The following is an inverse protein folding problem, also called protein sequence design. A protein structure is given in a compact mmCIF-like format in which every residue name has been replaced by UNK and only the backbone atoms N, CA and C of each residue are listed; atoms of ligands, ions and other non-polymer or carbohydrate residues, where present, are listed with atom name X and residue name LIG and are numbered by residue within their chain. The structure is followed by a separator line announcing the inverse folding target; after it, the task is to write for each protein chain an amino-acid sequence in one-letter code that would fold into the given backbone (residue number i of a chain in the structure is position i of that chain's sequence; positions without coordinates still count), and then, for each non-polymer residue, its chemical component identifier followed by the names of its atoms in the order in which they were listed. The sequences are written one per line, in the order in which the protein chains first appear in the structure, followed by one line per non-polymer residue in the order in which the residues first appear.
data_IF_365103112357
#
_entry.id   IF_365103112357
#
_cell.length_a   1.000
_cell.length_b   1.000
_cell.length_c   1.000
_cell.angle_alpha   90.00
_cell.angle_beta   90.00
_cell.angle_gamma   90.00
#
_symmetry.space_group_name_H-M   'P 1'
#
loop_
_entity.id
_entity.type
_entity.pdbx_description
1 polymer ?
#
# COMPACT_ATOMS: atom_id res chain seq x y z
N UNK A 1 -40.42 8.87 -28.31
CA UNK A 1 -39.91 7.83 -28.96
C UNK A 1 -38.36 8.08 -29.86
N UNK A 2 -37.49 6.99 -28.80
CA UNK A 2 -36.45 6.36 -29.06
C UNK A 2 -36.01 5.47 -29.96
N UNK A 3 -35.53 5.46 -31.23
CA UNK A 3 -35.19 4.48 -31.74
C UNK A 3 -34.13 3.89 -31.91
N UNK A 4 -34.50 2.65 -31.38
CA UNK A 4 -33.07 1.39 -31.39
C UNK A 4 -32.63 1.32 -32.55
N UNK A 5 -31.47 1.78 -32.25
CA UNK A 5 -30.05 1.42 -33.95
C UNK A 5 -29.64 -0.10 -33.72
N UNK A 6 -30.31 -0.97 -34.19
CA UNK A 6 -28.96 -2.45 -34.12
C UNK A 6 -28.53 -2.29 -35.60
N UNK A 7 -27.12 -2.18 -35.04
CA UNK A 7 -26.27 -3.28 -35.63
C UNK A 7 -25.38 -4.39 -35.58
N UNK A 8 -25.73 -5.21 -36.10
CA UNK A 8 -25.07 -6.79 -36.30
C UNK A 8 -22.80 -6.25 -36.04
N UNK A 9 -22.36 -6.63 -34.98
CA UNK A 9 -20.99 -6.66 -34.93
C UNK A 9 -20.54 -8.39 -35.59
N UNK A 10 -20.31 -8.36 -36.58
CA UNK A 10 -20.04 -9.73 -37.81
C UNK A 10 -19.09 -10.21 -36.48
N UNK A 11 -19.14 -11.20 -36.35
CA UNK A 11 -18.40 -12.61 -35.56
C UNK A 11 -17.04 -12.68 -36.41
N UNK A 12 -15.84 -11.94 -36.14
CA UNK A 12 -14.79 -12.61 -36.50
C UNK A 12 -14.34 -13.94 -36.10
N UNK A 13 -14.73 -14.97 -36.81
CA UNK A 13 -14.08 -16.39 -36.54
C UNK A 13 -12.60 -15.98 -36.73
N UNK A 14 -12.02 -15.80 -35.99
CA UNK A 14 -10.59 -16.53 -35.73
C UNK A 14 -10.25 -17.83 -35.41
N UNK A 15 -9.91 -18.69 -36.69
CA UNK A 15 -9.62 -20.35 -37.23
C UNK A 15 -8.11 -20.38 -36.80
N UNK A 16 -7.60 -20.45 -35.94
CA UNK A 16 -6.03 -21.01 -35.58
C UNK A 16 -6.18 -22.35 -36.42
N UNK A 17 -5.15 -22.68 -37.42
CA UNK A 17 -5.21 -23.67 -38.21
C UNK A 17 -3.43 -24.46 -38.01
N UNK A 18 -3.51 -24.78 -37.02
CA UNK A 18 -2.03 -25.94 -36.93
C UNK A 18 -2.36 -26.69 -37.66
N UNK A 19 -1.65 -27.10 -38.54
CA UNK A 19 -1.32 -27.96 -39.30
C UNK A 19 -0.02 -28.49 -38.76
N UNK A 20 -0.12 -29.76 -38.16
CA UNK A 20 1.37 -30.98 -38.11
C UNK A 20 0.38 -32.18 -38.52
N UNK A 21 1.20 -32.51 -39.87
CA UNK A 21 0.77 -34.10 -40.55
C UNK A 21 1.52 -34.85 -39.34
N UNK A 22 0.71 -35.53 -39.07
CA UNK A 22 1.00 -37.43 -38.87
C UNK A 22 -0.39 -38.08 -39.15
N UNK A 23 0.03 -39.41 -39.53
CA UNK A 23 -1.02 -40.15 -39.84
C UNK A 23 -1.84 -40.80 -38.65
N UNK A 24 -3.60 -40.75 -38.94
CA UNK A 24 -4.34 -41.13 -38.28
C UNK A 24 -5.28 -40.68 -37.13
N UNK A 25 -6.10 -40.24 -37.10
CA UNK A 25 -7.37 -40.26 -35.84
C UNK A 25 -6.83 -39.42 -34.68
N UNK A 26 -7.32 -38.58 -35.00
CA UNK A 26 -7.36 -37.16 -33.93
C UNK A 26 -8.62 -37.46 -33.50
N UNK A 27 -9.38 -37.75 -32.79
CA UNK A 27 -10.49 -37.65 -32.28
C UNK A 27 -10.89 -35.95 -31.37
N UNK A 28 -11.39 -34.88 -32.44
CA UNK A 28 -11.54 -33.53 -31.95
C UNK A 28 -12.06 -33.10 -30.87
N UNK A 29 -11.65 -33.89 -29.47
CA UNK A 29 -12.34 -33.05 -28.40
C UNK A 29 -12.71 -31.69 -28.68
N UNK A 30 -14.38 -31.32 -28.66
CA UNK A 30 -14.29 -29.29 -28.86
C UNK A 30 -14.33 -29.14 -26.94
N UNK A 31 -13.05 -28.18 -27.04
CA UNK A 31 -12.68 -27.72 -26.15
C UNK A 31 -14.23 -26.61 -25.45
N UNK A 32 -15.15 -26.82 -25.08
CA UNK A 32 -16.48 -26.27 -24.93
C UNK A 32 -15.67 -24.85 -23.63
N UNK A 33 -14.71 -23.56 -23.82
CA UNK A 33 -14.46 -22.56 -23.12
C UNK A 33 -16.38 -22.15 -23.24
N UNK A 34 -16.63 -22.14 -21.54
CA UNK A 34 -17.97 -22.06 -20.47
C UNK A 34 -17.53 -20.40 -20.65
N UNK A 35 -18.09 -19.44 -21.85
CA UNK A 35 -18.52 -18.31 -21.81
C UNK A 35 -19.55 -18.16 -20.51
N UNK A 36 -18.78 -17.11 -19.45
CA UNK A 36 -19.60 -16.84 -18.42
C UNK A 36 -20.37 -15.35 -19.47
N UNK A 37 -21.86 -15.74 -19.39
CA UNK A 37 -22.27 -14.11 -20.02
C UNK A 37 -23.09 -14.14 -18.59
N UNK A 38 -22.33 -13.19 -18.31
CA UNK A 38 -23.43 -11.84 -17.03
C UNK A 38 -24.91 -11.68 -17.74
N UNK A 39 -25.72 -12.68 -17.89
CA UNK A 39 -26.84 -12.84 -18.91
C UNK A 39 -28.19 -11.84 -17.58
N UNK A 40 -27.91 -11.17 -16.32
CA UNK A 40 -28.51 -10.12 -15.62
C UNK A 40 -27.56 -9.02 -15.13
N UNK A 41 -28.13 -8.14 -15.67
CA UNK A 41 -27.30 -6.76 -15.30
C UNK A 41 -27.82 -6.85 -13.92
N UNK A 42 -26.78 -5.97 -12.87
CA UNK A 42 -27.76 -5.72 -11.91
C UNK A 42 -28.29 -4.66 -11.68
N UNK A 43 -29.55 -4.54 -10.57
CA UNK A 43 -30.58 -3.49 -10.76
C UNK A 43 -29.75 -2.70 -9.96
N UNK A 44 -29.93 -1.34 -9.99
CA UNK A 44 -29.88 -0.09 -8.86
C UNK A 44 -30.15 -0.43 -7.71
N UNK A 45 -31.02 -1.22 -7.26
CA UNK A 45 -31.27 -1.59 -5.59
C UNK A 45 -29.99 -2.37 -5.43
N UNK A 46 -30.06 -3.25 -5.99
CA UNK A 46 -28.68 -4.55 -5.52
C UNK A 46 -27.68 -3.76 -5.71
N UNK A 47 -27.05 -3.16 -6.38
CA UNK A 47 -25.68 -1.85 -5.98
C UNK A 47 -25.87 -0.86 -5.05
N UNK A 48 -27.09 -0.84 -4.20
CA UNK A 48 -27.05 0.46 -3.38
C UNK A 48 -27.29 -0.80 -2.15
N UNK A 49 -27.60 -1.77 -2.41
CA UNK A 49 -27.18 -2.31 -0.73
C UNK A 49 -26.03 -3.20 -1.04
N UNK A 50 -25.50 -3.36 -1.71
CA UNK A 50 -23.85 -4.01 -1.99
C UNK A 50 -22.83 -3.09 -1.50
N UNK A 51 -23.42 -1.46 -2.20
CA UNK A 51 -22.40 -0.31 -1.42
C UNK A 51 -22.36 0.00 0.20
N UNK A 52 -24.14 -0.38 0.39
CA UNK A 52 -24.38 -0.25 2.33
C UNK A 52 -23.81 -1.18 2.51
N UNK A 53 -23.70 -2.41 2.74
CA UNK A 53 -22.99 -3.56 2.98
C UNK A 53 -21.50 -3.35 3.51
N UNK A 54 -21.11 -3.02 2.06
CA UNK A 54 -19.39 -2.72 2.69
C UNK A 54 -19.10 -1.39 3.13
N UNK A 55 -20.04 -0.61 3.30
CA UNK A 55 -19.59 1.08 3.94
C UNK A 55 -20.14 0.16 5.40
N UNK A 56 -21.00 -0.04 5.82
CA UNK A 56 -21.23 -0.71 6.80
C UNK A 56 -20.03 -1.46 7.46
N UNK A 57 -19.53 -2.43 7.00
CA UNK A 57 -18.49 -3.63 7.24
C UNK A 57 -17.46 -2.86 7.12
N UNK A 58 -16.84 -1.68 6.16
CA UNK A 58 -15.66 -1.27 6.24
C UNK A 58 -15.81 -0.26 7.74
N UNK A 59 -16.61 0.33 8.30
CA UNK A 59 -16.86 0.81 9.85
C UNK A 59 -16.97 0.41 10.40
N UNK A 60 -17.30 -0.73 10.93
CA UNK A 60 -17.23 -1.85 11.35
C UNK A 60 -15.48 -2.25 12.15
N UNK A 61 -15.08 -2.41 10.59
CA UNK A 61 -13.49 -3.13 10.67
C UNK A 61 -12.90 -1.76 11.30
N UNK A 62 -12.93 -0.64 10.94
CA UNK A 62 -12.16 0.18 11.11
C UNK A 62 -12.53 1.09 12.75
N UNK A 63 -13.29 0.73 13.22
CA UNK A 63 -13.84 1.03 14.51
C UNK A 63 -13.32 -0.04 15.73
N UNK A 64 -12.94 -1.33 14.99
CA UNK A 64 -12.72 -2.34 15.81
C UNK A 64 -11.29 -2.23 15.90
N UNK A 65 -10.96 -2.38 14.68
CA UNK A 65 -9.46 -2.41 14.23
C UNK A 65 -8.29 -0.71 15.13
N UNK A 66 -9.00 -0.02 15.12
CA UNK A 66 -8.80 1.62 15.53
C UNK A 66 -8.97 1.32 17.54
N UNK A 67 -7.97 0.50 17.70
CA UNK A 67 -7.48 0.39 19.15
C UNK A 67 -7.13 2.18 19.77
N UNK A 68 -7.54 2.46 20.66
CA UNK A 68 -7.06 3.64 21.57
C UNK A 68 -5.55 3.47 21.72
N UNK A 69 -4.93 4.41 20.54
CA UNK A 69 -3.46 4.34 20.82
C UNK A 69 -2.95 4.28 21.81
N UNK A 70 -2.60 3.70 22.57
CA UNK A 70 -1.38 3.56 23.59
C UNK A 70 -0.16 4.40 23.36
N UNK A 71 0.19 5.22 24.29
CA UNK A 71 1.67 6.22 24.05
C UNK A 71 2.56 5.25 22.75
N UNK A 72 2.60 6.19 21.82
CA UNK A 72 2.83 5.54 20.85
C UNK A 72 4.35 5.25 20.70
N UNK A 73 5.00 4.37 21.32
CA UNK A 73 6.25 4.12 21.54
C UNK A 73 7.04 4.27 20.09
N UNK A 74 8.39 5.15 19.90
CA UNK A 74 9.09 5.46 18.84
C UNK A 74 9.02 4.32 17.98
N UNK A 75 9.59 2.90 18.53
CA UNK A 75 9.70 1.71 17.64
C UNK A 75 8.19 1.80 16.79
N UNK A 76 7.28 1.49 17.78
CA UNK A 76 5.83 1.29 16.86
C UNK A 76 5.64 2.12 16.28
N UNK A 77 6.12 3.93 16.67
CA UNK A 77 5.84 4.67 15.17
C UNK A 77 6.57 4.52 14.09
N UNK A 78 7.84 4.19 13.79
CA UNK A 78 8.86 4.08 13.03
C UNK A 78 8.13 2.94 12.24
N UNK A 79 8.04 1.40 12.95
CA UNK A 79 7.07 0.28 12.05
C UNK A 79 5.83 0.76 11.61
N UNK A 80 5.38 2.03 11.56
CA UNK A 80 3.89 1.88 10.98
C UNK A 80 4.36 2.78 10.14
N UNK A 81 5.48 3.64 10.23
CA UNK A 81 5.78 4.62 8.36
C UNK A 81 6.67 3.66 7.88
N UNK A 82 7.10 2.70 8.27
CA UNK A 82 7.74 1.60 7.69
C UNK A 82 7.33 1.00 6.42
N UNK A 83 6.06 0.50 7.16
CA UNK A 83 5.13 -0.05 6.69
C UNK A 83 4.14 1.06 5.52
N UNK A 84 3.64 1.72 6.01
CA UNK A 84 2.71 3.48 5.39
C UNK A 84 3.97 3.71 4.42
N UNK A 85 5.20 3.70 4.29
CA UNK A 85 6.17 4.33 2.92
C UNK A 85 6.39 2.95 2.26
N UNK A 86 6.11 1.37 2.90
CA UNK A 86 6.24 0.53 1.70
C UNK A 86 4.55 0.83 0.15
N UNK A 87 3.80 0.64 1.03
CA UNK A 87 2.48 1.25 0.65
C UNK A 87 2.16 2.03 -0.38
N UNK A 88 2.14 3.26 0.11
CA UNK A 88 2.49 4.80 -0.51
C UNK A 88 3.65 5.18 -1.15
N UNK A 89 4.68 4.85 -1.23
CA UNK A 89 5.67 4.78 -1.80
C UNK A 89 5.91 6.14 -1.45
N UNK A 90 5.48 6.87 -0.15
CA UNK A 90 6.06 8.46 0.64
C UNK A 90 7.45 7.66 1.30
N UNK A 91 7.98 9.09 0.68
CA UNK A 91 9.62 9.15 2.64
C UNK A 91 9.32 10.10 3.64
N UNK A 92 9.46 9.08 4.45
CA UNK A 92 8.82 9.89 6.09
C UNK A 92 10.61 10.94 6.83
N UNK A 93 10.64 11.85 7.53
CA UNK A 93 11.86 12.07 8.21
C UNK A 93 11.05 12.54 9.33
N UNK A 94 12.37 12.07 10.78
CA UNK A 94 12.14 12.91 12.21
C UNK A 94 12.87 13.87 12.60
N UNK A 95 12.32 14.88 13.14
CA UNK A 95 13.13 16.25 13.88
C UNK A 95 12.86 15.85 15.15
N UNK A 96 13.58 16.59 15.65
CA UNK A 96 13.27 16.12 17.69
C UNK A 96 11.51 16.74 17.87
N UNK A 97 10.46 17.52 16.94
CA UNK A 97 9.21 18.19 17.40
C UNK A 97 8.59 17.38 16.25
N UNK A 98 9.04 16.88 15.12
CA UNK A 98 7.75 16.53 13.86
C UNK A 98 8.30 15.35 13.22
N UNK A 99 7.71 15.26 12.53
CA UNK A 99 7.85 13.77 11.33
C UNK A 99 7.32 14.76 9.96
N UNK A 100 8.31 14.62 9.03
CA UNK A 100 7.84 15.23 7.78
C UNK A 100 7.82 14.32 6.50
N UNK A 101 7.01 14.54 5.28
CA UNK A 101 7.20 14.05 4.17
C UNK A 101 7.61 14.43 2.69
N UNK A 102 8.20 13.80 2.38
CA UNK A 102 8.81 14.08 1.62
C UNK A 102 7.57 14.31 0.10
N UNK A 103 7.25 15.49 -0.31
CA UNK A 103 6.47 15.45 -1.61
C UNK A 103 6.42 16.83 -2.49
N UNK A 104 6.59 16.60 -3.76
CA UNK A 104 6.70 17.60 -4.72
C UNK A 104 8.11 18.42 -4.44
N UNK A 105 9.34 17.47 -4.02
CA UNK A 105 10.43 18.13 -3.63
C UNK A 105 10.81 18.80 -2.70
N UNK A 106 9.84 19.00 -1.91
CA UNK A 106 10.09 19.42 -0.45
C UNK A 106 9.56 18.38 0.64
N UNK A 107 10.06 19.13 2.22
CA UNK A 107 9.77 18.56 2.88
C UNK A 107 8.66 19.08 3.78
N UNK A 108 7.56 18.53 3.88
CA UNK A 108 6.32 19.11 4.42
C UNK A 108 6.12 18.34 5.94
N UNK A 109 5.83 19.31 6.84
CA UNK A 109 5.69 18.75 8.47
C UNK A 109 4.09 17.65 7.96
N UNK A 110 4.27 17.02 8.58
CA UNK A 110 3.14 15.31 8.60
C UNK A 110 2.47 15.45 9.73
N UNK A 111 2.82 15.42 10.99
CA UNK A 111 2.64 15.81 12.34
C UNK A 111 3.74 16.13 13.03
N UNK A 112 3.04 16.60 13.96
CA UNK A 112 3.84 17.28 15.71
C UNK A 112 4.17 15.39 16.25
N UNK A 113 5.54 15.52 16.64
CA UNK A 113 5.91 14.10 17.49
C UNK A 113 7.35 14.32 17.76
N UNK A 114 6.95 14.55 19.42
CA UNK A 114 7.72 14.92 20.39
C UNK A 114 8.63 13.57 20.34
N UNK A 115 10.56 13.76 20.08
CA UNK A 115 11.16 13.09 20.18
C UNK A 115 12.25 13.44 21.21
N UNK A 116 12.36 14.13 21.91
CA UNK A 116 12.77 14.88 22.60
C UNK A 116 13.79 13.77 24.05
N UNK A 117 12.93 13.06 24.15
CA UNK A 117 13.24 11.60 24.88
C UNK A 117 14.87 10.95 23.95
N UNK A 118 14.94 11.23 22.65
CA UNK A 118 16.04 10.76 21.70
C UNK A 118 17.47 11.40 22.01
N UNK A 119 18.44 10.55 22.45
CA UNK A 119 19.49 11.82 22.91
C UNK A 119 20.98 11.30 21.34
N UNK A 120 20.49 10.28 21.12
CA UNK A 120 21.92 10.57 19.77
C UNK A 120 20.99 9.13 18.68
N UNK A 121 22.00 9.29 17.78
CA UNK A 121 21.90 8.34 16.69
C UNK A 121 23.00 7.86 15.95
N UNK A 122 23.24 6.52 15.65
CA UNK A 122 24.20 5.48 15.14
C UNK A 122 24.15 5.65 13.18
N UNK A 123 24.75 6.50 12.51
CA UNK A 123 24.60 6.42 11.19
C UNK A 123 25.02 4.88 10.37
N UNK A 124 24.64 4.96 8.88
CA UNK A 124 24.83 3.99 8.56
C UNK A 124 26.69 3.46 8.08
N UNK A 125 27.09 4.22 8.38
CA UNK A 125 28.36 3.73 8.86
C UNK A 125 29.23 3.77 10.17
N UNK A 126 28.17 3.72 11.04
CA UNK A 126 28.21 3.30 12.65
C UNK A 126 28.92 4.53 13.61
N UNK A 127 28.79 5.82 13.39
CA UNK A 127 28.82 6.81 13.81
C UNK A 127 27.98 7.35 14.77
N UNK A 128 28.00 7.51 15.97
CA UNK A 128 27.49 8.16 17.39
C UNK A 128 27.28 9.24 16.54
N UNK A 129 26.36 9.87 16.70
CA UNK A 129 25.72 11.49 16.14
C UNK A 129 24.81 11.68 17.12
N UNK A 130 25.05 13.74 17.74
CA UNK A 130 24.34 14.12 18.75
C UNK A 130 22.96 14.91 17.82
N UNK A 131 21.78 14.35 17.63
CA UNK A 131 20.68 15.68 17.73
C UNK A 131 20.56 16.98 17.69
N UNK A 132 21.13 17.58 16.76
CA UNK A 132 20.65 19.09 16.36
C UNK A 132 19.12 19.42 16.46
N UNK A 133 18.42 20.11 17.08
CA UNK A 133 17.05 20.71 17.01
C UNK A 133 16.17 20.06 15.85
N UNK A 134 16.75 21.13 14.66
CA UNK A 134 16.03 21.14 14.04
C UNK A 134 16.77 20.32 12.80
N UNK A 135 17.53 18.80 13.08
CA UNK A 135 18.12 17.54 12.24
C UNK A 135 17.07 16.68 11.90
N UNK A 136 16.63 16.53 10.48
CA UNK A 136 16.23 15.34 10.13
C UNK A 136 17.51 14.09 10.44
N UNK A 137 16.95 13.23 11.55
CA UNK A 137 18.61 12.60 12.27
C UNK A 137 17.95 10.92 11.45
N UNK A 138 16.24 10.57 11.63
CA UNK A 138 15.86 9.70 10.95
C UNK A 138 15.43 9.66 9.54
N UNK A 139 15.66 8.75 8.17
CA UNK A 139 14.72 8.94 7.18
C UNK A 139 14.52 7.45 6.82
N UNK A 140 12.72 7.24 6.53
CA UNK A 140 12.12 6.33 6.29
C UNK A 140 11.98 6.86 4.97
N UNK A 141 12.59 5.39 3.70
CA UNK A 141 12.20 5.22 2.86
C UNK A 141 11.52 4.11 2.16
N UNK A 142 11.07 4.33 1.08
CA UNK A 142 10.35 2.86 0.69
C UNK A 142 11.43 2.22 0.40
N UNK A 143 11.07 0.49 0.59
CA UNK A 143 11.66 -0.61 0.87
C UNK A 143 12.49 -1.08 1.88
N UNK A 144 11.90 -0.59 3.23
CA UNK A 144 12.52 -0.70 4.61
C UNK A 144 14.05 -0.19 4.44
N UNK A 145 14.45 0.84 3.90
CA UNK A 145 15.47 1.07 3.95
C UNK A 145 15.68 2.66 4.98
N UNK A 146 16.35 2.26 5.95
CA UNK A 146 16.41 3.48 7.40
C UNK A 146 18.00 3.69 7.08
N UNK A 147 17.60 5.35 7.16
CA UNK A 147 18.69 6.14 7.05
C UNK A 147 20.33 5.86 8.63
N UNK A 148 19.65 5.11 9.58
CA UNK A 148 20.48 5.06 10.93
C UNK A 148 20.15 3.74 11.23
N UNK A 149 21.37 3.06 11.32
CA UNK A 149 21.96 1.55 12.28
C UNK A 149 21.21 1.79 13.86
N UNK A 150 20.90 2.59 14.49
CA UNK A 150 21.27 2.71 15.94
C UNK A 150 20.16 4.15 16.56
N UNK A 151 19.20 3.79 17.00
CA UNK A 151 19.05 5.22 17.91
C UNK A 151 19.01 4.89 19.36
N UNK A 152 19.55 5.84 19.91
CA UNK A 152 20.10 5.84 21.74
C UNK A 152 19.03 6.16 22.33
N UNK A 153 18.47 6.37 23.24
CA UNK A 153 17.75 6.95 24.41
C UNK A 153 18.06 7.06 25.37
N UNK A 154 17.38 8.47 26.30
CA UNK A 154 17.93 9.43 27.35
C UNK A 154 18.18 8.21 28.75
N UNK A 155 17.48 7.29 28.51
CA UNK A 155 17.81 5.86 29.24
C UNK A 155 18.95 5.17 29.19
N UNK A 156 19.52 4.86 28.12
CA UNK A 156 20.58 4.56 27.65
C UNK A 156 20.18 3.31 26.87
N UNK A 157 18.53 3.09 26.78
CA UNK A 157 17.84 1.96 25.54
C UNK A 157 18.09 2.20 24.08
N UNK A 158 17.98 1.72 23.37
CA UNK A 158 18.42 1.52 22.35
C UNK A 158 17.53 0.44 20.96
N UNK A 159 17.20 0.70 19.81
CA UNK A 159 16.96 0.42 18.77
C UNK A 159 17.65 0.27 17.60
N UNK A 160 17.97 -0.96 17.06
CA UNK A 160 18.98 -1.38 16.33
C UNK A 160 18.00 -1.60 14.83
N UNK A 161 18.22 -1.04 13.82
CA UNK A 161 17.78 -1.39 12.91
C UNK A 161 18.80 -2.71 11.85
N UNK A 162 17.81 -3.11 11.01
CA UNK A 162 18.79 -3.64 10.30
C UNK A 162 18.64 -3.46 8.54
#
# INVERSE_FOLDING_TARGET
MIMYISTPVDMVNLTLSLTVQMDNLVEKEKMQISTVRLNKGFTLLEIVIVLTIISLASTSFYLLLRQPVPEESLKDKISYLQENSLYTGLTFSFTKEAINVYKNGEWIKFEDFDTSYVKSYQDSSGQDREIKKNEMYLIIAPGHQTSVRQITFNNNDSIEFN
#
